data_IF_789495579844
#
_entry.id   IF_789495579844
#
_cell.length_a   1.000
_cell.length_b   1.000
_cell.length_c   1.000
_cell.angle_alpha   90.00
_cell.angle_beta   90.00
_cell.angle_gamma   90.00
#
_symmetry.space_group_name_H-M   'P 1'
#
loop_
_entity.id
_entity.type
_entity.pdbx_description
1 polymer ?
#
# COMPACT_ATOMS: atom_id res chain seq x y z
N UNK A 1 14.33 -10.76 -7.90
CA UNK A 1 14.04 -9.65 -7.47
C UNK A 1 12.27 -9.63 -7.90
N UNK A 2 11.53 -10.51 -8.58
CA UNK A 2 10.41 -10.30 -9.55
C UNK A 2 9.19 -11.40 -8.16
N UNK A 3 9.61 -12.46 -7.49
CA UNK A 3 9.08 -13.07 -6.76
C UNK A 3 8.69 -12.20 -5.10
N UNK A 4 9.39 -11.71 -4.96
CA UNK A 4 9.13 -10.97 -4.17
C UNK A 4 8.14 -10.22 -3.83
N UNK A 5 8.26 -9.01 -5.29
CA UNK A 5 7.38 -8.34 -5.72
C UNK A 5 5.63 -8.80 -6.07
N UNK A 6 6.13 -10.10 -6.78
CA UNK A 6 4.46 -10.99 -6.84
C UNK A 6 4.05 -11.02 -5.72
N UNK A 7 4.44 -12.31 -4.64
CA UNK A 7 3.80 -11.88 -3.17
C UNK A 7 3.64 -10.68 -3.11
N UNK A 8 4.35 -9.95 -2.79
CA UNK A 8 3.95 -8.67 -2.01
C UNK A 8 2.10 -7.76 -2.69
N UNK A 9 2.02 -8.28 -4.09
CA UNK A 9 0.94 -7.37 -4.81
C UNK A 9 0.36 -8.14 -4.71
N UNK A 10 0.51 -9.44 -5.09
CA UNK A 10 -0.68 -11.02 -4.70
C UNK A 10 -1.63 -10.62 -3.16
N UNK A 11 -1.02 -10.36 -2.12
CA UNK A 11 -0.88 -10.17 -0.76
C UNK A 11 -1.72 -8.57 -0.68
N UNK A 12 -1.38 -7.86 -1.45
CA UNK A 12 -2.52 -6.40 -1.69
C UNK A 12 -3.88 -6.59 -2.51
N UNK A 13 -3.51 -7.42 -3.16
CA UNK A 13 -4.84 -8.04 -3.65
C UNK A 13 -5.90 -8.28 -2.94
N UNK A 14 -5.23 -9.48 -2.30
CA UNK A 14 -5.92 -10.44 -1.31
C UNK A 14 -6.88 -9.50 -0.39
N UNK A 15 -6.25 -8.66 0.30
CA UNK A 15 -6.22 -7.83 1.42
C UNK A 15 -7.35 -6.88 0.81
N UNK A 16 -7.52 -6.11 -0.60
CA UNK A 16 -8.34 -5.18 -0.69
C UNK A 16 -9.77 -6.15 -1.47
N UNK A 17 -9.77 -7.57 -1.85
CA UNK A 17 -10.64 -8.05 -1.83
C UNK A 17 -11.19 -7.94 -0.53
N UNK A 18 -10.54 -8.85 0.66
CA UNK A 18 -11.51 -8.87 1.97
C UNK A 18 -11.51 -7.13 2.44
N UNK A 19 -11.87 -6.09 1.78
CA UNK A 19 -12.42 -4.89 2.02
C UNK A 19 -11.08 -3.53 2.89
N UNK A 20 -10.22 -4.42 2.89
CA UNK A 20 -8.89 -3.65 3.60
C UNK A 20 -8.53 -2.60 2.55
N UNK A 21 -8.75 -1.12 3.04
CA UNK A 21 -8.64 0.23 1.81
C UNK A 21 -6.75 1.01 2.27
N UNK A 22 -6.70 1.77 1.63
CA UNK A 22 -6.03 3.04 2.19
C UNK A 22 -5.93 3.46 3.87
N UNK A 23 -6.88 3.32 3.91
CA UNK A 23 -8.02 3.82 5.02
C UNK A 23 -7.12 3.05 6.23
N UNK A 24 -6.60 1.64 6.49
CA UNK A 24 -6.03 0.99 7.03
C UNK A 24 -4.41 1.11 6.83
N UNK A 25 -4.15 1.82 6.09
CA UNK A 25 -2.49 1.55 6.17
C UNK A 25 -2.14 2.90 6.94
N UNK A 26 -1.75 2.96 7.99
CA UNK A 26 -1.98 4.28 8.81
C UNK A 26 -0.92 3.10 10.18
N UNK A 27 -0.01 4.09 10.95
CA UNK A 27 0.63 4.05 12.18
C UNK A 27 -0.56 3.80 13.39
N UNK A 28 -0.60 3.63 14.49
CA UNK A 28 -1.23 3.62 15.51
C UNK A 28 -0.85 5.15 16.09
N UNK A 29 -2.00 5.74 16.52
CA UNK A 29 -1.88 7.19 17.03
C UNK A 29 -0.82 7.64 17.82
N UNK A 30 -0.42 6.70 18.47
CA UNK A 30 0.63 7.28 19.52
C UNK A 30 1.83 7.43 18.48
N UNK A 31 2.24 7.20 17.79
CA UNK A 31 2.99 7.65 16.75
C UNK A 31 3.02 9.07 16.40
N UNK A 32 1.93 9.83 16.85
CA UNK A 32 1.91 11.11 16.52
C UNK A 32 2.58 11.86 17.45
N UNK A 33 2.61 11.55 18.92
CA UNK A 33 2.81 11.97 20.25
C UNK A 33 4.43 12.40 19.91
N UNK A 34 4.76 13.52 20.35
CA UNK A 34 6.33 13.94 20.09
C UNK A 34 6.80 13.03 21.67
N UNK A 35 7.61 12.88 21.19
CA UNK A 35 8.91 12.37 22.50
C UNK A 35 10.33 13.78 22.57
N UNK A 36 10.83 13.75 23.62
CA UNK A 36 12.10 14.51 24.02
C UNK A 36 13.06 14.66 22.74
N UNK A 37 13.20 14.11 22.01
CA UNK A 37 13.91 14.29 20.36
C UNK A 37 13.37 14.28 19.30
N UNK A 38 11.84 13.76 19.57
CA UNK A 38 11.30 13.95 17.96
C UNK A 38 10.01 14.38 17.96
N UNK A 39 9.65 15.23 17.00
CA UNK A 39 8.42 15.83 17.06
C UNK A 39 6.83 15.15 17.21
N UNK A 40 7.34 13.60 16.96
CA UNK A 40 6.07 12.67 16.74
C UNK A 40 6.06 12.68 15.13
N UNK A 41 5.15 11.79 14.59
CA UNK A 41 5.16 11.49 13.35
C UNK A 41 3.48 11.64 12.63
N UNK A 42 3.62 13.35 12.16
CA UNK A 42 2.21 13.85 11.56
C UNK A 42 1.53 12.82 10.36
N UNK A 43 0.14 13.23 10.73
CA UNK A 43 -0.87 12.09 9.48
C UNK A 43 -0.23 12.64 8.07
N UNK A 44 -0.30 13.79 7.66
CA UNK A 44 0.29 14.26 6.70
C UNK A 44 1.90 13.70 5.99
N UNK A 45 2.71 13.47 7.02
CA UNK A 45 3.84 12.81 6.73
C UNK A 45 3.63 11.44 6.19
N UNK A 46 2.72 10.82 7.40
CA UNK A 46 2.12 9.05 7.21
C UNK A 46 1.93 8.75 5.87
N UNK A 47 0.92 10.02 5.24
CA UNK A 47 0.08 9.79 4.13
C UNK A 47 0.83 9.77 2.76
N UNK A 48 1.62 10.64 3.08
CA UNK A 48 2.70 10.62 2.06
C UNK A 48 3.90 9.44 2.36
N UNK A 49 4.42 8.95 2.70
CA UNK A 49 5.20 8.02 3.16
C UNK A 49 4.47 6.62 2.39
N UNK A 50 3.49 6.62 2.77
CA UNK A 50 1.84 5.54 2.41
C UNK A 50 2.13 5.59 0.59
N UNK A 51 2.34 6.73 0.58
CA UNK A 51 1.43 7.90 -0.98
C UNK A 51 3.08 6.75 -1.87
N UNK A 52 4.03 7.37 -1.44
CA UNK A 52 5.34 7.33 -2.07
C UNK A 52 5.50 5.43 -2.21
N UNK A 53 4.77 4.77 -1.13
CA UNK A 53 5.57 2.79 -1.15
C UNK A 53 4.05 2.89 -2.25
N UNK A 54 3.00 2.99 -2.16
CA UNK A 54 2.54 2.87 -3.55
C UNK A 54 3.08 3.18 -5.10
N UNK A 55 3.58 4.60 -4.93
CA UNK A 55 4.20 4.41 -6.59
C UNK A 55 5.41 3.76 -6.66
N UNK A 56 6.10 3.51 -5.67
CA UNK A 56 7.39 2.72 -5.52
C UNK A 56 7.13 1.07 -6.22
N UNK A 57 6.14 1.02 -5.83
CA UNK A 57 5.23 -0.48 -6.18
C UNK A 57 4.39 -0.86 -7.65
N UNK A 58 4.19 0.01 -8.20
CA UNK A 58 3.19 0.51 -9.48
C UNK A 58 1.88 0.46 -8.94
N UNK A 59 1.60 0.92 -7.60
CA UNK A 59 0.00 1.21 -7.63
C UNK A 59 -0.35 2.03 -7.34
N UNK A 60 -1.45 2.54 -7.72
CA UNK A 60 -2.21 3.90 -7.44
C UNK A 60 -2.06 4.18 -6.35
N UNK A 61 -1.63 5.58 -6.44
CA UNK A 61 -1.36 6.61 -5.28
C UNK A 61 -2.26 6.94 -4.78
N UNK A 62 -3.25 7.10 -5.30
CA UNK A 62 -4.31 7.36 -4.02
C UNK A 62 -5.34 6.20 -3.50
N UNK A 63 -5.49 4.99 -3.77
CA UNK A 63 -6.22 4.03 -3.56
C UNK A 63 -5.11 2.59 -3.23
N UNK A 64 -4.15 2.58 -3.66
CA UNK A 64 -3.22 1.31 -3.38
C UNK A 64 -3.23 0.29 -4.04
N UNK A 65 -3.92 0.44 -4.75
CA UNK A 65 -4.77 -0.53 -5.85
C UNK A 65 -3.53 -1.54 -6.96
N UNK A 66 -2.86 -2.32 -7.05
CA UNK A 66 -1.95 -2.18 -8.19
C UNK A 66 -2.65 -2.15 -9.81
N UNK A 67 -1.68 -1.61 -10.01
CA UNK A 67 -1.95 -0.66 -11.42
C UNK A 67 -1.94 -2.10 -12.52
N UNK A 68 -2.59 -1.42 -13.56
CA UNK A 68 -3.12 -2.94 -15.00
C UNK A 68 -1.57 -3.34 -15.24
N UNK A 69 -0.65 -2.43 -15.50
CA UNK A 69 1.00 -2.58 -16.09
C UNK A 69 1.34 -3.48 -15.12
N UNK A 70 1.44 -3.23 -13.77
CA UNK A 70 2.09 -4.03 -12.51
C UNK A 70 1.32 -4.86 -12.55
N UNK A 71 -0.05 -5.45 -12.83
CA UNK A 71 -0.71 -6.78 -12.62
C UNK A 71 -0.29 -7.76 -14.03
N UNK A 72 -0.17 -7.04 -15.27
CA UNK A 72 0.80 -7.73 -16.24
C UNK A 72 1.94 -8.36 -16.10
N UNK A 73 2.66 -7.53 -15.96
CA UNK A 73 3.89 -7.31 -15.49
C UNK A 73 4.70 -8.42 -14.23
N UNK A 74 3.58 -8.62 -13.33
CA UNK A 74 3.55 -10.05 -12.17
C UNK A 74 2.95 -11.10 -12.40
N UNK A 75 2.08 -11.25 -13.92
CA UNK A 75 1.30 -12.25 -13.92
C UNK A 75 0.10 -12.46 -13.00
N UNK A 76 -0.85 -11.55 -12.68
CA UNK A 76 -1.68 -11.78 -11.52
C UNK A 76 -2.79 -11.40 -12.44
N UNK A 77 -3.38 -11.69 -13.36
CA UNK A 77 -4.76 -10.81 -13.85
C UNK A 77 -5.53 -11.88 -13.25
N UNK A 78 -5.49 -13.14 -13.30
CA UNK A 78 -6.58 -13.53 -13.05
C UNK A 78 -6.70 -13.77 -11.64
N UNK A 79 -5.57 -12.77 -10.45
CA UNK A 79 -6.35 -12.65 -9.27
C UNK A 79 -6.61 -11.04 -9.06
N UNK A 80 -6.42 -10.57 -9.81
CA UNK A 80 -7.03 -8.66 -9.47
C UNK A 80 -8.76 -9.08 -10.22
N UNK A 81 -9.31 -9.90 -11.27
CA UNK A 81 -10.43 -10.05 -11.58
C UNK A 81 -11.20 -9.66 -10.64
N UNK A 82 -10.96 -10.16 -8.99
CA UNK A 82 -11.94 -10.18 -7.93
C UNK A 82 -11.29 -8.90 -6.80
N UNK A 83 -10.90 -8.51 -7.17
CA UNK A 83 -10.39 -7.04 -5.94
C UNK A 83 -11.35 -5.61 -6.22
N UNK A 84 -12.21 -5.86 -7.25
CA UNK A 84 -13.19 -4.42 -7.56
C UNK A 84 -14.57 -4.48 -6.78
#
# INVERSE_FOLDING_TARGET
>A
MTTAHRGLTLARLFNLREGMSRADDRLPARFSDPLPKHAGFSREQQDKVVTDYYVEQGWDAKTGVPTAETIRALELEADAVHAG
#
